data_IF_079745368255
#
_entry.id   IF_079745368255
#
_cell.length_a   1.000
_cell.length_b   1.000
_cell.length_c   1.000
_cell.angle_alpha   90.00
_cell.angle_beta   90.00
_cell.angle_gamma   90.00
#
_symmetry.space_group_name_H-M   'P 1'
#
loop_
_entity.id
_entity.type
_entity.pdbx_description
1 polymer ?
#
# COMPACT_ATOMS: atom_id res chain seq x y z
N UNK A 1 1.22 12.46 17.92
CA UNK A 1 0.59 12.97 17.36
C UNK A 1 -0.76 11.82 17.24
N UNK A 2 -1.71 12.46 16.66
CA UNK A 2 -3.29 12.12 16.08
C UNK A 2 -3.47 11.30 14.97
N UNK A 3 -3.50 10.40 14.57
CA UNK A 3 -3.81 9.67 13.58
C UNK A 3 -5.00 10.36 12.28
N UNK A 4 -5.31 11.08 13.51
CA UNK A 4 -7.13 11.84 13.37
C UNK A 4 -6.94 12.86 11.98
N UNK A 5 -5.61 13.55 11.93
CA UNK A 5 -6.12 14.51 10.92
C UNK A 5 -5.52 14.79 9.28
N UNK A 6 -5.29 13.74 8.88
CA UNK A 6 -4.77 13.80 7.40
C UNK A 6 -5.24 12.08 7.20
N UNK A 7 -6.42 12.14 6.62
CA UNK A 7 -7.48 10.71 5.99
C UNK A 7 -7.11 10.54 4.87
N UNK A 8 -6.96 12.07 3.93
CA UNK A 8 -6.29 11.63 2.93
C UNK A 8 -6.09 12.52 1.90
N UNK A 9 -4.40 12.73 1.60
CA UNK A 9 -3.48 14.19 1.55
C UNK A 9 -2.68 13.70 0.34
N UNK A 10 -3.00 14.44 -0.73
CA UNK A 10 -2.20 14.82 -2.11
C UNK A 10 -0.98 15.54 -1.63
N UNK A 11 0.20 15.47 -1.90
CA UNK A 11 1.32 16.10 -1.92
C UNK A 11 2.56 16.20 -2.89
N UNK A 12 2.68 17.02 -3.89
CA UNK A 12 3.26 16.75 -5.07
C UNK A 12 5.36 17.48 -4.43
N UNK A 13 6.07 16.60 -4.82
CA UNK A 13 7.32 16.74 -4.30
C UNK A 13 8.23 16.61 -5.36
N UNK A 14 9.59 17.37 -5.32
CA UNK A 14 10.84 17.04 -6.54
C UNK A 14 11.45 15.78 -5.71
N UNK A 15 11.00 15.19 -5.42
CA UNK A 15 12.06 13.46 -5.02
C UNK A 15 12.77 13.45 -5.99
N UNK A 16 11.97 12.76 -7.19
CA UNK A 16 12.32 11.99 -8.46
C UNK A 16 13.46 12.81 -9.09
N UNK A 17 14.73 12.09 -9.18
CA UNK A 17 15.74 12.17 -10.11
C UNK A 17 15.86 11.19 -10.96
N UNK A 18 16.76 11.34 -12.10
CA UNK A 18 16.65 10.23 -12.88
C UNK A 18 17.85 8.86 -12.43
N UNK A 19 18.89 9.28 -11.22
CA UNK A 19 19.09 8.29 -10.85
C UNK A 19 18.66 7.56 -10.15
N UNK A 20 17.81 7.97 -9.13
CA UNK A 20 17.34 7.74 -8.27
C UNK A 20 16.07 6.91 -8.96
N UNK A 21 15.64 7.32 -10.13
CA UNK A 21 14.68 6.03 -11.32
C UNK A 21 15.37 4.93 -11.91
N UNK A 22 16.92 5.09 -11.93
CA UNK A 22 17.75 3.58 -12.10
C UNK A 22 17.83 3.06 -11.47
N UNK A 23 18.28 3.89 -10.19
CA UNK A 23 17.96 2.72 -8.70
C UNK A 23 17.03 1.98 -8.50
N UNK A 24 15.53 2.13 -8.43
CA UNK A 24 14.99 1.78 -8.80
C UNK A 24 14.67 0.48 -9.32
N UNK A 25 14.90 1.47 -10.96
CA UNK A 25 14.21 0.64 -11.96
C UNK A 25 15.05 -1.09 -12.02
N UNK A 26 16.31 -0.94 -11.05
CA UNK A 26 17.57 -2.37 -10.82
C UNK A 26 16.99 -3.36 -10.26
N UNK A 27 15.89 -2.77 -9.58
CA UNK A 27 15.75 -3.59 -7.41
C UNK A 27 15.21 -5.01 -8.42
N UNK A 28 15.58 -5.91 -7.88
CA UNK A 28 15.25 -7.33 -8.25
C UNK A 28 13.84 -7.74 -7.80
N UNK A 29 12.58 -7.44 -9.05
CA UNK A 29 11.51 -7.41 -8.38
C UNK A 29 11.24 -8.67 -8.57
N UNK A 30 10.05 -9.72 -7.96
CA UNK A 30 9.36 -10.53 -7.89
C UNK A 30 8.17 -11.00 -8.51
N UNK A 31 7.46 -11.55 -9.22
CA UNK A 31 6.31 -11.95 -9.76
C UNK A 31 5.23 -12.04 -8.14
N UNK A 32 4.52 -10.92 -7.89
CA UNK A 32 3.70 -11.54 -6.65
C UNK A 32 2.08 -11.91 -7.14
N UNK A 33 1.61 -13.14 -6.39
CA UNK A 33 0.46 -13.38 -7.14
C UNK A 33 -0.30 -13.68 -5.75
N UNK A 34 -0.90 -12.86 -5.23
CA UNK A 34 -1.93 -12.69 -3.79
C UNK A 34 -2.72 -14.44 -4.50
N UNK A 35 -2.47 -15.39 -3.68
CA UNK A 35 -3.42 -16.20 -3.84
C UNK A 35 -4.04 -15.83 -2.75
N UNK A 36 -5.56 -15.23 -3.19
CA UNK A 36 -6.79 -15.61 -2.67
C UNK A 36 -7.40 -17.16 -3.93
N UNK A 37 -6.52 -18.07 -3.90
CA UNK A 37 -7.16 -19.40 -4.88
C UNK A 37 -8.57 -19.64 -4.64
N UNK A 38 -9.37 -19.04 -4.88
CA UNK A 38 -10.75 -19.97 -5.05
C UNK A 38 -10.99 -21.12 -4.37
N UNK A 39 -11.46 -21.00 -3.41
CA UNK A 39 -11.70 -22.36 -2.54
C UNK A 39 -13.26 -22.77 -2.65
N UNK A 40 -13.13 -24.27 -2.36
CA UNK A 40 -14.64 -25.08 -2.09
C UNK A 40 -15.70 -24.26 -1.36
N UNK A 41 -15.54 -23.09 -0.64
CA UNK A 41 -15.97 -22.68 0.69
C UNK A 41 -16.04 -21.11 0.07
N UNK A 42 -15.42 -20.54 -0.64
CA UNK A 42 -15.32 -19.39 -1.50
C UNK A 42 -14.73 -19.12 -3.11
N UNK A 43 -16.02 -20.14 -3.47
CA UNK A 43 -15.52 -20.35 -5.14
C UNK A 43 -15.41 -18.53 -6.29
N UNK A 44 -16.09 -17.57 -5.70
CA UNK A 44 -16.19 -15.94 -6.02
C UNK A 44 -14.91 -15.32 -5.70
N UNK A 45 -13.93 -15.74 -4.94
CA UNK A 45 -12.47 -15.04 -4.86
C UNK A 45 -12.01 -14.73 -6.03
N UNK A 46 -12.23 -13.42 -6.62
CA UNK A 46 -11.61 -13.40 -7.31
C UNK A 46 -10.04 -13.37 -6.92
N UNK A 47 -9.15 -13.32 -8.35
CA UNK A 47 -7.98 -13.86 -8.29
C UNK A 47 -7.37 -12.09 -8.15
N UNK A 48 -7.28 -11.98 -6.65
CA UNK A 48 -6.64 -10.57 -5.98
C UNK A 48 -4.99 -10.93 -6.88
N UNK A 49 -4.88 -9.65 -7.48
CA UNK A 49 -3.38 -8.93 -7.69
C UNK A 49 -1.88 -9.59 -8.71
N UNK A 50 -2.21 -9.76 -9.82
CA UNK A 50 -0.68 -10.21 -10.30
C UNK A 50 -0.36 -8.67 -10.70
N UNK A 51 0.62 -8.22 -10.03
CA UNK A 51 1.85 -7.33 -9.84
C UNK A 51 3.10 -7.93 -9.41
N UNK A 52 4.27 -7.34 -9.64
CA UNK A 52 5.72 -7.13 -9.51
C UNK A 52 6.05 -6.43 -8.12
N UNK A 53 6.82 -6.80 -7.31
CA UNK A 53 7.36 -6.10 -6.16
C UNK A 53 8.42 -6.29 -5.52
N UNK A 54 9.21 -5.61 -4.92
CA UNK A 54 10.40 -5.59 -4.00
C UNK A 54 10.28 -4.87 -3.00
N UNK A 55 10.19 -5.96 -2.28
CA UNK A 55 9.99 -5.29 -0.39
C UNK A 55 11.19 -4.94 0.28
N UNK A 56 11.36 -3.82 0.28
CA UNK A 56 12.42 -3.35 1.07
C UNK A 56 12.66 -2.97 2.24
N UNK A 57 11.34 -2.68 3.41
CA UNK A 57 11.51 -3.26 4.58
C UNK A 57 10.51 -4.07 4.70
N UNK A 58 10.62 -4.82 6.24
CA UNK A 58 9.84 -5.06 6.59
C UNK A 58 9.98 -5.61 8.77
N UNK A 59 8.85 -5.30 9.39
CA UNK A 59 9.25 -5.89 10.53
C UNK A 59 8.94 -6.96 10.68
N UNK A 60 9.66 -7.93 11.31
CA UNK A 60 9.41 -8.79 11.79
C UNK A 60 9.23 -8.86 13.51
N UNK A 61 8.16 -9.25 13.98
CA UNK A 61 7.74 -9.04 15.07
C UNK A 61 8.50 -10.00 16.10
N UNK A 62 8.89 -11.58 15.24
CA UNK A 62 9.24 -12.69 16.27
C UNK A 62 10.83 -13.29 15.31
N UNK A 63 11.39 -14.08 16.58
CA UNK A 63 12.36 -14.92 16.21
C UNK A 63 11.80 -16.29 15.31
N UNK A 64 10.49 -16.10 14.41
CA UNK A 64 10.55 -17.19 13.73
C UNK A 64 11.02 -17.10 11.69
N UNK A 65 12.22 -17.60 12.00
CA UNK A 65 12.76 -17.74 10.42
C UNK A 65 12.14 -18.39 9.53
N UNK A 66 11.37 -19.27 9.72
CA UNK A 66 9.82 -19.90 8.77
C UNK A 66 9.35 -19.37 8.38
N UNK A 67 8.15 -18.16 8.84
CA UNK A 67 7.48 -17.49 8.44
C UNK A 67 7.72 -16.30 7.38
N UNK A 68 8.88 -15.99 7.23
CA UNK A 68 9.54 -15.02 6.24
C UNK A 68 9.97 -16.11 5.43
N UNK A 69 10.71 -17.13 5.15
CA UNK A 69 11.33 -18.19 4.14
C UNK A 69 10.01 -18.43 3.43
N UNK A 70 8.66 -18.82 4.33
CA UNK A 70 8.00 -19.60 3.30
C UNK A 70 6.90 -18.31 2.19
N UNK A 71 7.26 -16.98 2.64
CA UNK A 71 6.71 -15.48 2.59
C UNK A 71 7.59 -14.88 1.06
N UNK A 72 8.75 -15.66 1.09
CA UNK A 72 9.81 -15.01 0.03
C UNK A 72 10.22 -13.57 0.26
N UNK A 73 10.16 -13.23 1.46
CA UNK A 73 10.54 -11.63 1.57
C UNK A 73 11.49 -11.93 2.83
N UNK A 74 13.07 -11.31 1.86
CA UNK A 74 14.10 -11.61 2.86
C UNK A 74 14.10 -9.96 3.02
N UNK A 75 14.08 -9.55 4.45
CA UNK A 75 14.21 -8.51 4.98
C UNK A 75 16.03 -7.93 4.28
N UNK A 76 15.68 -7.11 2.77
CA UNK A 76 16.78 -6.43 2.71
C UNK A 76 16.99 -4.82 3.33
N UNK A 77 18.01 -4.94 4.39
CA UNK A 77 17.99 -3.49 4.36
C UNK A 77 18.41 -2.90 3.61
N UNK A 78 17.63 -2.10 2.33
CA UNK A 78 17.85 -1.14 1.84
C UNK A 78 18.28 0.30 1.56
N UNK A 79 19.08 0.67 1.96
CA UNK A 79 19.06 2.29 2.23
C UNK A 79 18.57 2.94 1.63
N UNK A 80 17.78 3.15 0.57
CA UNK A 80 17.17 3.40 -0.85
C UNK A 80 15.78 3.98 0.12
N UNK A 81 14.84 3.05 0.77
CA UNK A 81 13.71 3.27 1.52
C UNK A 81 13.85 4.34 2.64
N UNK A 82 14.84 4.60 3.33
CA UNK A 82 15.24 5.30 4.11
C UNK A 82 15.64 7.01 3.88
N UNK A 83 16.20 6.38 2.73
CA UNK A 83 16.64 7.90 2.06
C UNK A 83 15.29 8.78 1.55
N UNK A 84 14.98 8.37 0.59
CA UNK A 84 13.36 8.33 0.44
C UNK A 84 12.35 8.63 1.48
N UNK A 85 12.28 8.34 2.89
CA UNK A 85 11.80 8.57 3.77
C UNK A 85 12.27 9.63 4.49
N UNK A 86 13.77 10.17 4.78
CA UNK A 86 14.40 11.21 5.21
C UNK A 86 13.70 12.64 4.15
N UNK A 87 14.02 12.23 3.09
CA UNK A 87 13.64 12.96 1.96
C UNK A 87 11.73 13.75 2.51
N UNK A 88 11.08 12.27 2.70
CA UNK A 88 10.09 13.00 2.83
C UNK A 88 9.54 13.43 4.32
N UNK A 89 10.44 13.27 5.21
CA UNK A 89 9.84 14.04 6.67
C UNK A 89 10.13 15.21 6.38
N UNK A 90 11.28 16.55 5.74
CA UNK A 90 11.10 17.45 5.03
C UNK A 90 10.55 18.22 4.75
N UNK A 91 9.68 17.41 3.78
CA UNK A 91 8.69 17.76 2.97
C UNK A 91 7.19 17.76 3.16
N UNK A 92 6.67 16.37 3.99
CA UNK A 92 5.60 16.37 4.74
C UNK A 92 5.37 16.01 5.23
N UNK A 93 4.21 17.40 6.22
CA UNK A 93 3.80 17.99 8.04
C UNK A 93 3.29 16.57 8.65
N UNK A 94 3.63 16.33 9.66
CA UNK A 94 2.82 14.57 10.25
C UNK A 94 3.03 13.93 9.84
N UNK A 95 3.96 13.51 9.19
CA UNK A 95 4.17 11.37 9.19
C UNK A 95 4.30 10.85 10.24
N UNK A 96 3.94 10.15 10.63
CA UNK A 96 4.04 8.95 11.39
C UNK A 96 5.71 8.55 11.77
N UNK A 97 5.92 8.68 13.05
CA UNK A 97 6.81 8.00 13.40
C UNK A 97 7.62 7.45 12.92
N UNK A 98 9.07 7.10 12.89
CA UNK A 98 9.75 5.55 12.08
C UNK A 98 9.65 4.63 12.56
N UNK A 99 9.43 4.48 13.86
CA UNK A 99 9.13 3.33 15.07
C UNK A 99 7.80 2.90 14.57
N UNK A 100 7.04 3.67 14.12
CA UNK A 100 5.77 3.02 13.52
C UNK A 100 5.49 2.50 12.03
N UNK A 101 6.67 2.31 11.69
CA UNK A 101 6.92 1.84 10.12
C UNK A 101 7.05 0.60 10.47
N UNK A 102 6.61 -0.18 9.59
CA UNK A 102 6.48 -2.02 9.65
C UNK A 102 6.38 -2.47 8.48
N UNK A 103 6.44 -1.75 7.41
CA UNK A 103 6.64 -2.76 6.10
C UNK A 103 6.66 -1.56 5.09
N UNK A 104 8.03 -1.83 4.01
CA UNK A 104 8.04 -0.95 2.75
C UNK A 104 8.20 -1.81 1.73
N UNK A 105 7.48 -1.23 0.72
CA UNK A 105 7.97 -2.41 -1.05
C UNK A 105 7.29 -1.31 -1.76
N UNK A 106 7.96 -1.58 -3.39
CA UNK A 106 7.99 -1.00 -4.15
C UNK A 106 7.13 -1.55 -5.15
N UNK A 107 5.87 -1.73 -5.56
CA UNK A 107 4.74 -2.25 -6.58
C UNK A 107 5.09 -1.96 -8.49
N UNK A 108 5.54 -2.47 -8.90
CA UNK A 108 5.50 -2.58 -10.46
C UNK A 108 4.27 -3.17 -11.16
N UNK A 109 3.71 -2.29 -11.85
CA UNK A 109 2.25 -2.87 -12.60
C UNK A 109 2.13 -2.11 -14.09
N UNK A 110 2.15 -2.79 -14.87
CA UNK A 110 2.03 -3.23 -16.39
C UNK A 110 0.83 -3.52 -17.17
N UNK A 111 0.70 -2.97 -18.24
CA UNK A 111 -0.75 -2.73 -18.59
C UNK A 111 -0.98 -4.86 -18.94
N UNK A 112 -2.09 -5.26 -18.42
CA UNK A 112 -2.90 -6.61 -18.39
C UNK A 112 -2.37 -7.06 -16.68
N UNK A 113 -1.56 -6.43 -15.93
CA UNK A 113 -1.91 -6.56 -14.29
C UNK A 113 -3.31 -6.20 -14.05
N UNK A 114 -3.68 -7.22 -13.01
CA UNK A 114 -5.40 -6.23 -11.83
C UNK A 114 -4.78 -6.49 -10.84
N UNK A 115 -4.21 -5.45 -10.00
CA UNK A 115 -4.25 -5.21 -8.87
C UNK A 115 -6.12 -5.51 -8.37
N UNK A 116 -6.44 -6.21 -7.18
CA UNK A 116 -7.98 -6.11 -6.83
C UNK A 116 -8.29 -4.69 -5.61
N UNK A 117 -9.59 -4.49 -5.48
CA UNK A 117 -9.69 -3.56 -4.61
C UNK A 117 -9.28 -4.11 -3.21
N UNK A 118 -9.14 -3.34 -2.43
CA UNK A 118 -8.16 -3.77 -1.07
C UNK A 118 -8.24 -2.62 -0.05
N UNK A 119 -8.18 -3.12 1.22
CA UNK A 119 -7.34 -2.20 2.38
C UNK A 119 -6.42 -2.48 2.86
N UNK A 120 -5.56 -1.81 3.12
CA UNK A 120 -4.11 -2.06 3.76
C UNK A 120 -4.17 -2.62 5.29
N UNK A 121 -5.11 -1.87 5.64
CA UNK A 121 -5.28 -1.84 7.47
C UNK A 121 -6.51 -2.74 7.67
N UNK A 122 -6.87 -3.51 8.24
CA UNK A 122 -7.94 -4.06 8.82
C UNK A 122 -8.92 -3.59 9.50
N UNK A 123 -10.06 -2.75 9.28
CA UNK A 123 -11.00 -1.72 9.90
C UNK A 123 -11.31 -1.47 11.84
N UNK A 124 -10.68 -2.72 12.15
CA UNK A 124 -10.33 -2.65 13.83
C UNK A 124 -9.06 -1.70 13.87
N UNK A 125 -8.16 -1.33 12.97
CA UNK A 125 -6.76 -0.83 13.27
C UNK A 125 -6.90 0.74 13.02
N UNK A 126 -7.33 1.22 13.79
CA UNK A 126 -7.43 2.78 14.27
C UNK A 126 -6.23 3.96 13.66
N UNK A 127 -5.05 3.73 14.11
CA UNK A 127 -3.98 4.17 14.24
C UNK A 127 -2.90 3.22 13.33
N UNK A 128 -3.94 3.44 12.21
CA UNK A 128 -2.92 3.67 10.94
C UNK A 128 -2.32 4.29 9.85
N UNK A 129 -1.55 4.17 9.11
CA UNK A 129 -1.40 4.87 8.08
C UNK A 129 -0.59 4.26 6.55
N UNK A 130 -0.91 4.82 5.06
CA UNK A 130 -0.27 4.26 4.30
C UNK A 130 0.13 5.39 3.36
N UNK A 131 1.49 5.56 3.32
CA UNK A 131 2.26 6.84 1.91
C UNK A 131 2.70 6.05 0.69
N UNK A 132 1.84 6.46 -0.41
CA UNK A 132 2.39 5.95 -1.73
C UNK A 132 3.10 7.64 -2.08
N UNK A 133 4.26 6.52 -3.24
CA UNK A 133 5.35 8.07 -3.77
C UNK A 133 4.86 7.23 -5.02
N UNK A 134 4.95 7.77 -6.33
CA UNK A 134 5.08 7.74 -7.55
C UNK A 134 6.42 7.95 -8.10
N UNK A 135 6.80 7.14 -8.62
CA UNK A 135 8.07 6.88 -8.72
C UNK A 135 8.80 7.61 -10.22
N UNK A 136 7.52 7.24 -11.65
CA UNK A 136 7.96 7.43 -12.98
C UNK A 136 8.62 9.12 -12.73
N UNK A 137 9.35 9.06 -13.14
CA UNK A 137 9.87 10.69 -13.72
C UNK A 137 8.88 11.33 -14.65
N UNK A 138 8.14 10.73 -15.65
CA UNK A 138 7.41 11.59 -16.44
C UNK A 138 5.81 10.65 -16.31
N UNK A 139 5.02 11.32 -16.48
CA UNK A 139 3.70 10.53 -16.13
C UNK A 139 2.61 11.67 -17.38
N UNK A 140 2.14 10.89 -18.68
CA UNK A 140 1.06 11.61 -19.40
C UNK A 140 -0.19 10.42 -18.96
N UNK A 141 -1.13 11.64 -18.44
CA UNK A 141 -2.21 11.73 -18.27
C UNK A 141 -3.15 10.48 -18.84
N UNK A 142 -3.05 10.67 -20.29
CA UNK A 142 -3.57 8.81 -20.93
C UNK A 142 -2.86 7.66 -21.11
N UNK A 143 -2.47 7.95 -20.06
CA UNK A 143 -1.78 6.46 -19.28
C UNK A 143 -2.43 5.74 -18.56
N UNK A 144 -3.54 6.25 -18.02
CA UNK A 144 -4.17 5.70 -17.34
C UNK A 144 -3.02 5.60 -15.42
N UNK A 145 -3.39 4.64 -15.05
CA UNK A 145 -2.44 4.35 -13.70
C UNK A 145 -2.98 4.81 -12.60
N UNK A 146 -3.93 5.46 -12.42
CA UNK A 146 -4.19 6.25 -11.46
C UNK A 146 -4.71 5.06 -9.77
N UNK A 147 -4.33 5.62 -8.76
CA UNK A 147 -5.01 5.19 -7.43
C UNK A 147 -6.19 5.65 -7.16
N UNK A 148 -6.82 4.43 -7.38
CA UNK A 148 -8.61 5.23 -6.69
C UNK A 148 -9.01 4.56 -5.51
N UNK A 149 -9.59 5.76 -4.69
CA UNK A 149 -10.36 5.01 -3.84
C UNK A 149 -12.03 5.07 -3.55
N UNK A 150 -12.05 4.47 -3.06
CA UNK A 150 -14.06 3.75 -3.06
C UNK A 150 -14.37 4.80 -1.35
N UNK A 151 -15.85 4.65 -1.53
CA UNK A 151 -16.09 4.83 -0.32
C UNK A 151 -17.11 3.88 -0.31
N UNK A 152 -17.83 3.43 0.88
CA UNK A 152 -18.47 1.92 1.60
C UNK A 152 -19.00 1.63 1.04
N UNK A 153 -19.91 1.99 -0.27
CA UNK A 153 -20.25 1.33 -1.56
C UNK A 153 -19.67 0.98 -2.44
N UNK A 154 -18.26 0.77 -2.39
CA UNK A 154 -17.19 0.83 -3.62
C UNK A 154 -17.51 1.97 -4.95
N UNK A 155 -18.35 2.71 -4.66
CA UNK A 155 -18.13 3.81 -5.55
C UNK A 155 -17.00 4.59 -5.44
N UNK A 156 -16.09 4.98 -6.74
CA UNK A 156 -15.17 5.89 -7.36
C UNK A 156 -15.45 7.52 -6.30
N UNK A 157 -14.43 7.80 -5.25
CA UNK A 157 -14.80 8.63 -4.40
C UNK A 157 -13.59 9.93 -4.83
N UNK A 158 -12.64 9.32 -4.88
CA UNK A 158 -11.31 9.87 -5.35
C UNK A 158 -10.63 9.32 -6.21
N UNK A 159 -9.54 9.23 -7.26
CA UNK A 159 -8.66 8.85 -8.23
C UNK A 159 -7.52 10.13 -8.04
N UNK A 160 -6.56 9.72 -7.75
CA UNK A 160 -5.11 10.14 -7.54
C UNK A 160 -4.11 9.56 -8.91
N UNK A 161 -4.06 10.44 -9.97
CA UNK A 161 -3.01 10.41 -10.96
C UNK A 161 -1.33 10.21 -10.22
N UNK A 162 -0.80 9.64 -11.16
CA UNK A 162 0.24 9.51 -11.33
C UNK A 162 0.93 10.91 -11.61
N UNK A 163 2.22 11.09 -10.75
CA UNK A 163 2.99 12.52 -11.52
C UNK A 163 4.27 12.24 -10.40
N UNK A 164 5.50 12.38 -11.00
CA UNK A 164 6.86 12.19 -10.71
C UNK A 164 6.73 13.11 -8.85
N UNK A 165 7.34 11.98 -8.45
CA UNK A 165 7.43 12.40 -6.79
C UNK A 165 6.03 13.06 -5.89
N UNK A 166 5.02 12.62 -6.86
CA UNK A 166 3.75 12.99 -6.30
C UNK A 166 3.68 11.65 -4.88
N UNK A 167 3.19 12.34 -3.90
CA UNK A 167 3.14 11.63 -2.31
C UNK A 167 1.29 11.80 -2.30
N UNK A 168 0.89 10.22 -1.93
CA UNK A 168 -0.67 10.39 -1.50
C UNK A 168 -0.39 9.66 0.15
N UNK A 169 -0.96 10.29 1.37
CA UNK A 169 -0.89 9.50 2.86
C UNK A 169 -2.48 9.71 2.74
N UNK A 170 -2.40 8.83 3.14
CA UNK A 170 -4.13 7.77 3.75
C UNK A 170 -4.57 6.83 4.37
N UNK A 171 -5.43 6.86 5.30
CA UNK A 171 -6.09 6.03 5.87
C UNK A 171 -5.86 4.67 5.77
N UNK A 172 -5.20 3.73 5.56
CA UNK A 172 -5.15 2.22 5.11
C UNK A 172 -6.49 1.67 5.21
N UNK A 173 -7.83 1.76 5.49
CA UNK A 173 -8.59 1.37 5.95
C UNK A 173 -9.45 1.60 4.72
N UNK A 174 -9.32 2.68 4.05
CA UNK A 174 -9.95 3.19 2.98
C UNK A 174 -9.59 2.32 1.66
N UNK A 175 -10.88 1.44 1.00
CA UNK A 175 -10.60 0.76 0.10
C UNK A 175 -10.11 1.59 -1.33
N UNK A 176 -9.22 0.59 -1.91
CA UNK A 176 -8.35 1.40 -2.75
C UNK A 176 -7.87 0.00 -3.59
N UNK A 177 -7.38 0.77 -4.58
CA UNK A 177 -6.62 0.16 -6.03
C UNK A 177 -5.75 1.12 -6.89
N UNK A 178 -4.49 0.61 -7.23
CA UNK A 178 -3.70 0.97 -8.49
C UNK A 178 -4.20 0.74 -9.84
N UNK A 179 -4.53 1.17 -10.38
CA UNK A 179 -5.04 1.09 -11.91
C UNK A 179 -4.06 0.65 -12.57
N UNK A 180 -3.97 0.13 -13.42
CA UNK A 180 -2.84 -0.59 -14.63
C UNK A 180 -2.73 0.78 -15.86
N UNK A 181 -1.67 0.78 -16.05
CA UNK A 181 -1.55 1.62 -17.47
C UNK A 181 -2.02 1.01 -18.70
N UNK A 182 -2.78 2.13 -19.50
CA UNK A 182 -3.75 1.54 -20.71
C UNK A 182 -2.39 0.88 -21.87
N UNK A 183 -2.69 0.65 -22.83
CA UNK A 183 -2.03 0.14 -23.61
C UNK A 183 -1.09 1.16 -24.46
N UNK A 184 -1.38 2.36 -24.34
CA UNK A 184 -0.86 3.42 -24.57
C UNK A 184 0.58 4.08 -23.95
N UNK A 185 0.96 3.00 -22.82
CA UNK A 185 1.82 3.02 -21.63
C UNK A 185 2.11 1.51 -21.87
N UNK A 186 3.66 1.42 -22.46
CA UNK A 186 4.03 0.00 -22.33
C UNK A 186 5.03 -0.48 -21.28
N UNK A 187 5.47 0.53 -20.14
CA UNK A 187 6.52 0.69 -19.30
C UNK A 187 6.10 0.60 -18.65
N UNK A 188 6.47 0.05 -17.72
CA UNK A 188 6.15 0.04 -16.00
C UNK A 188 5.71 1.09 -15.50
N UNK A 189 4.60 0.86 -14.51
CA UNK A 189 4.14 2.29 -13.41
C UNK A 189 4.93 1.63 -11.99
N UNK A 190 5.97 2.51 -11.52
CA UNK A 190 6.74 2.03 -10.11
C UNK A 190 5.72 2.79 -9.06
N UNK A 191 5.83 2.32 -7.90
CA UNK A 191 5.20 3.27 -6.52
C UNK A 191 5.39 2.27 -5.44
N UNK A 192 6.05 3.24 -4.39
CA UNK A 192 6.53 2.86 -3.09
C UNK A 192 5.54 3.12 -2.37
N UNK A 193 5.53 1.98 -1.54
CA UNK A 193 4.88 1.84 -0.50
C UNK A 193 5.36 2.29 1.13
N UNK A 194 5.01 2.97 1.86
CA UNK A 194 5.43 2.43 3.27
C UNK A 194 3.71 2.26 4.15
N UNK A 195 3.94 1.56 5.13
CA UNK A 195 2.80 1.23 5.87
C UNK A 195 3.49 1.46 7.50
N UNK A 196 2.23 2.27 7.86
CA UNK A 196 2.61 2.49 9.22
C UNK A 196 1.43 1.85 10.38
N UNK A 197 1.90 1.80 11.60
CA UNK A 197 0.42 1.55 12.61
C UNK A 197 1.72 1.62 13.73
N UNK A 198 0.97 1.53 14.87
CA UNK A 198 1.86 1.99 16.34
C UNK A 198 2.28 0.62 16.92
N UNK A 199 3.22 0.74 17.65
CA UNK A 199 4.21 -0.51 17.74
C UNK A 199 2.97 -1.39 19.13
N UNK A 200 2.42 -0.74 19.56
CA UNK A 200 1.00 -1.25 20.52
C UNK A 200 -0.07 -2.24 19.98
N UNK A 201 -0.02 -1.62 18.51
CA UNK A 201 -1.22 -1.59 17.78
C UNK A 201 -1.23 -3.17 16.50
N UNK A 202 0.35 -2.99 16.70
CA UNK A 202 1.45 -3.80 15.64
C UNK A 202 1.55 -5.04 16.36
N UNK A 203 2.15 -4.99 17.85
CA UNK A 203 2.28 -5.94 18.63
C UNK A 203 0.98 -6.89 19.00
N UNK A 204 -0.05 -6.29 19.02
CA UNK A 204 -1.68 -6.98 19.50
C UNK A 204 -1.60 -7.64 18.21
N UNK A 205 -1.90 -7.01 16.80
CA UNK A 205 -1.96 -7.37 15.45
C UNK A 205 -1.39 -9.29 15.51
N UNK A 206 0.10 -8.94 16.12
CA UNK A 206 0.92 -10.44 15.56
C UNK A 206 1.38 -11.24 16.66
N UNK A 207 1.22 -10.80 18.14
CA UNK A 207 1.07 -11.61 19.18
C UNK A 207 -0.28 -11.50 19.66
N UNK A 208 -1.39 -10.85 19.97
CA UNK A 208 -2.40 -11.45 20.78
C UNK A 208 -3.71 -12.10 19.78
N UNK A 209 -3.59 -13.31 20.19
CA UNK A 209 -4.78 -14.55 19.82
C UNK A 209 -6.01 -14.03 19.45
N UNK A 210 -6.59 -12.31 20.62
CA UNK A 210 -7.52 -12.19 20.27
C UNK A 210 -8.30 -11.65 19.13
N UNK A 211 -7.35 -10.78 18.59
CA UNK A 211 -6.86 -9.99 17.20
C UNK A 211 -6.74 -10.37 16.54
N UNK A 212 -5.70 -11.51 16.30
CA UNK A 212 -6.00 -12.86 14.87
C UNK A 212 -6.94 -13.79 14.78
N UNK A 213 -7.55 -13.60 15.80
CA UNK A 213 -8.99 -14.40 15.49
C UNK A 213 -9.97 -13.50 15.68
N UNK A 214 -10.01 -12.37 15.32
CA UNK A 214 -11.23 -11.49 14.55
C UNK A 214 -11.48 -11.83 13.45
N UNK A 215 -12.80 -12.91 13.07
CA UNK A 215 -12.81 -12.96 11.56
C UNK A 215 -12.99 -11.65 10.91
N UNK A 216 -12.35 -11.49 9.81
CA UNK A 216 -12.08 -10.30 8.74
C UNK A 216 -13.37 -9.75 8.58
N UNK A 217 -14.09 -8.92 8.66
CA UNK A 217 -15.12 -8.61 8.43
C UNK A 217 -14.71 -8.80 6.27
N UNK A 218 -15.62 -9.48 5.84
CA UNK A 218 -15.46 -9.94 4.57
C UNK A 218 -17.12 -9.53 3.90
N UNK A 219 -16.80 -7.70 3.49
CA UNK A 219 -17.95 -7.35 2.72
C UNK A 219 -17.79 -7.16 1.41
N UNK A 220 -18.22 -7.34 0.16
CA UNK A 220 -17.82 -7.28 -0.72
C UNK A 220 -16.50 -8.24 -1.64
N UNK A 221 -16.51 -9.10 -0.69
CA UNK A 221 -15.06 -9.77 -0.81
C UNK A 221 -13.57 -9.40 -0.80
N UNK A 222 -13.92 -8.10 0.01
CA UNK A 222 -12.74 -7.48 0.26
C UNK A 222 -12.47 -7.96 1.82
N UNK A 223 -11.14 -8.65 2.34
CA UNK A 223 -10.52 -8.84 3.35
C UNK A 223 -10.41 -7.40 4.69
N UNK A 224 -10.77 -7.94 5.59
CA UNK A 224 -10.80 -6.43 6.83
C UNK A 224 -11.64 -5.22 6.40
N UNK A 225 -12.48 -5.27 5.24
CA UNK A 225 -13.51 -4.10 4.91
C UNK A 225 -14.61 -4.23 5.85
N UNK A 226 -14.87 -2.96 6.16
CA UNK A 226 -16.47 -2.79 6.87
C UNK A 226 -16.67 -1.57 6.56
N UNK A 227 -18.16 -1.73 6.12
CA UNK A 227 -18.36 -0.35 5.48
C UNK A 227 -18.88 0.80 5.89
N UNK A 228 -19.36 0.82 7.68
CA UNK A 228 -19.49 1.75 8.41
C UNK A 228 -18.11 2.55 9.05
N UNK A 229 -17.04 1.60 9.09
CA UNK A 229 -15.96 2.30 9.60
C UNK A 229 -15.34 3.46 8.08
N UNK A 230 -15.58 2.70 6.99
CA UNK A 230 -15.14 4.00 5.30
C UNK A 230 -16.08 4.91 5.59
N UNK A 231 -17.34 4.80 6.12
CA UNK A 231 -18.21 5.42 6.08
C UNK A 231 -18.38 7.06 6.93
N UNK A 232 -17.55 6.40 8.17
CA UNK A 232 -17.03 7.88 9.12
C UNK A 232 -15.97 8.32 8.75
N UNK A 233 -14.97 7.44 8.09
CA UNK A 233 -13.51 8.21 7.36
C UNK A 233 -14.30 8.98 6.47
N UNK A 234 -14.78 9.11 5.86
CA UNK A 234 -15.37 10.28 4.73
C UNK A 234 -16.20 11.66 5.59
N UNK A 235 -16.82 10.69 6.26
CA UNK A 235 -17.55 11.87 6.63
C UNK A 235 -16.66 12.96 7.58
N UNK A 236 -15.26 12.77 8.00
CA UNK A 236 -14.70 13.48 8.75
C UNK A 236 -13.93 14.29 7.69
N UNK A 237 -13.30 13.74 6.22
CA UNK A 237 -12.55 14.36 4.96
C UNK A 237 -13.81 16.11 5.10
#
# INVERSE_FOLDING_TARGET
MSYTDNILNVYDTNLISEELFQEIVLLPYQFTRTDNVPTKDNPNLELDGMYWTHQLYNFTPIDDPDYWQNAGIQGSENQLYLDILTYLETKIPNLPPRDHLYSSYVNVLRYGNSPGIHVDAPYFVEENRTILVYLNPVWNPQWGGETIFFDNDLDCRRAVQPRAGRVVVFDGRIPHTGRTSTIRFLYNRYVLAYKYMTPETRQKLFTDHEMNNKPPVMDKGIVGFDPNTVKTIWEKM
#
